data_IF_225643371158
#
_entry.id   IF_225643371158
#
_cell.length_a   1.000
_cell.length_b   1.000
_cell.length_c   1.000
_cell.angle_alpha   90.00
_cell.angle_beta   90.00
_cell.angle_gamma   90.00
#
_symmetry.space_group_name_H-M   'P 1'
#
loop_
_entity.id
_entity.type
_entity.pdbx_description
1 polymer ?
#
# COMPACT_ATOMS: atom_id res chain seq x y z
N UNK A 1 31.71 -18.33 4.44
CA UNK A 1 30.10 -18.02 4.75
C UNK A 1 30.06 -16.58 5.35
N UNK A 2 29.81 -15.29 4.10
CA UNK A 2 29.64 -14.25 4.48
C UNK A 2 28.32 -13.84 5.25
N UNK A 3 28.10 -13.30 6.11
CA UNK A 3 27.48 -12.79 7.07
C UNK A 3 25.97 -12.46 6.23
N UNK A 4 24.95 -13.39 6.31
CA UNK A 4 23.88 -12.43 5.09
C UNK A 4 22.98 -11.58 6.26
N UNK A 5 23.52 -11.23 7.07
CA UNK A 5 22.78 -10.20 8.09
C UNK A 5 23.01 -8.55 7.31
N UNK A 6 23.62 -8.33 6.05
CA UNK A 6 23.80 -6.92 5.80
C UNK A 6 22.92 -6.43 4.26
N UNK A 7 22.52 -7.73 3.85
CA UNK A 7 21.62 -7.58 2.86
C UNK A 7 20.33 -6.30 2.42
N UNK A 8 20.98 -5.41 2.67
CA UNK A 8 19.81 -4.47 2.37
C UNK A 8 18.41 -4.49 1.30
N UNK A 9 17.32 -5.08 1.76
CA UNK A 9 16.38 -5.78 1.00
C UNK A 9 15.44 -4.63 -0.20
N UNK A 10 16.03 -3.70 -0.08
CA UNK A 10 15.66 -1.86 -1.16
C UNK A 10 16.82 -1.62 -1.07
N UNK A 11 16.90 -0.58 -2.45
CA UNK A 11 18.47 -0.29 -2.59
C UNK A 11 18.04 1.08 -3.47
N UNK A 12 18.22 2.81 -3.47
CA UNK A 12 17.85 3.69 -4.05
C UNK A 12 18.28 3.69 -4.94
N UNK A 13 17.97 3.85 -6.40
CA UNK A 13 18.54 4.37 -7.33
C UNK A 13 18.46 5.33 -7.95
N UNK A 14 19.49 5.84 -9.09
CA UNK A 14 19.06 7.09 -9.40
C UNK A 14 19.67 7.27 -10.93
N UNK A 15 18.93 7.63 -11.85
CA UNK A 15 19.67 7.63 -13.21
C UNK A 15 19.08 8.98 -13.76
N UNK A 16 20.31 9.86 -14.56
CA UNK A 16 20.29 11.58 -15.27
C UNK A 16 18.91 10.67 -16.53
N UNK A 17 17.81 11.75 -16.52
CA UNK A 17 17.13 11.61 -17.97
C UNK A 17 17.84 12.16 -18.79
N UNK A 18 17.95 11.16 -19.90
CA UNK A 18 18.46 11.54 -20.91
C UNK A 18 18.02 11.74 -22.38
N UNK A 19 17.67 12.43 -23.30
CA UNK A 19 17.05 12.57 -24.59
C UNK A 19 17.88 11.10 -25.43
N UNK A 20 17.30 10.50 -26.07
CA UNK A 20 17.60 9.44 -26.69
C UNK A 20 18.48 9.35 -27.89
N UNK A 21 17.89 10.68 -28.16
CA UNK A 21 18.59 11.23 -29.74
C UNK A 21 20.24 12.39 -29.42
N UNK A 22 20.47 12.35 -28.23
CA UNK A 22 21.96 13.02 -27.27
C UNK A 22 21.01 14.50 -26.35
N UNK A 23 22.14 14.29 -25.41
CA UNK A 23 21.65 15.51 -24.57
C UNK A 23 21.26 15.17 -23.16
N UNK A 24 21.36 15.55 -22.00
CA UNK A 24 21.15 15.38 -20.62
C UNK A 24 20.11 16.45 -20.18
N UNK A 25 19.49 16.12 -19.16
CA UNK A 25 18.23 16.78 -18.84
C UNK A 25 18.95 17.58 -17.64
N UNK A 26 18.43 19.05 -17.88
CA UNK A 26 19.16 19.66 -16.40
C UNK A 26 17.90 19.76 -15.75
N UNK A 27 16.79 19.59 -15.48
CA UNK A 27 15.90 19.82 -14.81
C UNK A 27 15.33 18.49 -14.22
N UNK A 28 14.99 17.19 -14.74
CA UNK A 28 14.63 16.21 -14.01
C UNK A 28 15.69 15.13 -13.88
N UNK A 29 15.73 14.27 -12.81
CA UNK A 29 16.48 12.77 -12.46
C UNK A 29 15.48 12.02 -12.18
N UNK A 30 16.03 10.70 -12.99
CA UNK A 30 14.95 9.23 -12.68
C UNK A 30 15.17 8.78 -10.99
N UNK A 31 14.56 8.53 -9.99
CA UNK A 31 14.72 7.76 -8.73
C UNK A 31 13.85 6.51 -9.01
N UNK A 32 14.19 5.69 -8.14
CA UNK A 32 13.48 4.55 -7.89
C UNK A 32 13.76 3.86 -6.86
N UNK A 33 13.31 2.79 -5.93
CA UNK A 33 13.51 1.79 -5.17
C UNK A 33 13.43 0.60 -5.54
N UNK A 34 14.91 -0.43 -5.64
CA UNK A 34 14.80 -1.72 -6.29
C UNK A 34 14.88 -2.70 -5.15
N UNK A 35 14.08 -3.54 -5.38
CA UNK A 35 13.49 -4.20 -4.52
C UNK A 35 15.50 -5.03 -3.83
N UNK A 36 15.22 -6.41 -5.12
CA UNK A 36 16.81 -6.48 -4.86
C UNK A 36 17.79 -6.44 -6.37
N UNK A 37 19.11 -6.84 -6.28
CA UNK A 37 19.77 -6.74 -7.57
C UNK A 37 20.62 -7.98 -7.06
N UNK A 38 20.73 -9.12 -8.04
CA UNK A 38 21.73 -10.47 -8.12
C UNK A 38 22.40 -10.55 -8.89
N UNK A 39 23.67 -10.80 -9.13
CA UNK A 39 24.58 -10.82 -10.52
C UNK A 39 24.15 -9.48 -11.76
N UNK A 40 23.61 -10.41 -12.63
CA UNK A 40 22.98 -9.50 -13.98
C UNK A 40 21.44 -9.43 -13.76
N UNK A 41 20.98 -9.28 -12.46
CA UNK A 41 19.27 -9.36 -12.72
C UNK A 41 18.84 -8.39 -11.61
N UNK A 42 17.62 -7.66 -11.96
CA UNK A 42 16.78 -7.17 -11.01
C UNK A 42 15.81 -8.09 -10.73
N UNK A 43 15.38 -8.27 -9.14
CA UNK A 43 14.51 -9.06 -8.61
C UNK A 43 13.23 -7.78 -8.00
N UNK A 44 11.93 -8.12 -8.86
CA UNK A 44 10.37 -7.84 -8.65
C UNK A 44 9.86 -7.94 -8.10
N UNK A 45 9.53 -7.93 -6.82
CA UNK A 45 8.56 -8.69 -5.74
C UNK A 45 7.03 -7.73 -6.05
N UNK A 46 5.73 -8.61 -6.39
CA UNK A 46 4.90 -8.42 -6.72
C UNK A 46 3.50 -9.21 -6.25
N UNK A 47 2.94 -8.65 -5.30
CA UNK A 47 1.51 -8.80 -4.42
C UNK A 47 0.19 -9.49 -6.13
N UNK A 48 0.05 -10.09 -6.60
CA UNK A 48 -0.74 -9.90 -8.08
C UNK A 48 -2.61 -10.74 -8.29
N UNK A 49 -3.28 -10.68 -8.50
CA UNK A 49 -4.28 -11.45 -8.15
C UNK A 49 -4.57 -12.69 -9.50
N UNK A 50 -3.58 -12.18 -10.16
CA UNK A 50 -3.60 -13.19 -11.88
C UNK A 50 -2.47 -12.72 -12.12
N UNK A 51 -1.95 -13.78 -11.95
CA UNK A 51 -0.13 -13.66 -12.11
C UNK A 51 0.23 -13.85 -13.80
N UNK A 52 -0.50 -14.63 -14.98
CA UNK A 52 -0.98 -14.73 -16.29
C UNK A 52 -0.87 -13.17 -17.28
N UNK A 53 -2.07 -12.87 -16.51
CA UNK A 53 -2.63 -11.02 -16.67
C UNK A 53 -0.98 -9.72 -16.40
N UNK A 54 -1.04 -10.14 -15.42
CA UNK A 54 0.45 -9.39 -14.68
C UNK A 54 1.65 -9.06 -16.07
N UNK A 55 2.35 -10.93 -16.06
CA UNK A 55 3.13 -11.27 -16.77
C UNK A 55 2.71 -10.58 -17.97
N UNK A 56 1.93 -10.98 -18.83
CA UNK A 56 1.63 -9.50 -20.01
C UNK A 56 1.72 -8.14 -20.28
N UNK A 57 1.17 -7.56 -18.94
CA UNK A 57 1.34 -6.07 -18.77
C UNK A 57 2.37 -6.01 -18.24
N UNK A 58 3.23 -6.55 -17.54
CA UNK A 58 4.80 -6.24 -17.61
C UNK A 58 5.84 -6.25 -18.77
N UNK A 59 5.28 -6.93 -19.64
CA UNK A 59 5.98 -7.06 -21.05
C UNK A 59 6.06 -5.66 -21.92
N UNK A 60 5.06 -4.96 -21.27
CA UNK A 60 4.47 -3.66 -21.97
C UNK A 60 4.66 -2.63 -21.12
N UNK A 61 4.34 -3.04 -19.88
CA UNK A 61 5.53 -1.54 -18.25
C UNK A 61 6.54 -1.37 -18.55
N UNK A 62 7.28 0.12 -18.16
CA UNK A 62 8.61 0.35 -17.96
C UNK A 62 9.28 0.32 -16.76
N UNK A 63 8.56 -0.06 -15.82
CA UNK A 63 9.15 0.12 -14.44
C UNK A 63 10.17 -0.35 -14.29
N UNK A 64 10.91 -2.15 -14.54
CA UNK A 64 11.55 -2.89 -14.20
C UNK A 64 12.57 -2.40 -15.15
N UNK A 65 12.18 -2.37 -16.21
CA UNK A 65 13.35 -1.86 -17.29
C UNK A 65 13.97 -0.37 -16.89
N UNK A 66 13.30 0.87 -16.21
CA UNK A 66 13.85 1.91 -15.73
C UNK A 66 14.98 1.57 -14.33
N UNK A 67 14.56 0.27 -13.88
CA UNK A 67 15.27 0.13 -12.71
C UNK A 67 16.67 -0.33 -12.58
N UNK A 68 16.48 -1.39 -14.14
CA UNK A 68 17.52 -2.02 -14.92
C UNK A 68 18.23 -0.95 -15.36
N UNK A 69 17.96 0.04 -16.35
CA UNK A 69 18.55 1.32 -16.79
C UNK A 69 18.98 2.00 -15.18
N UNK A 70 18.61 2.30 -14.23
CA UNK A 70 19.04 3.04 -13.29
C UNK A 70 20.49 2.22 -12.83
N UNK A 71 20.60 0.74 -12.76
CA UNK A 71 20.92 -0.06 -12.03
C UNK A 71 22.42 0.02 -12.61
N UNK A 72 21.96 -0.06 -14.54
CA UNK A 72 23.01 -0.35 -15.32
C UNK A 72 24.33 1.10 -15.17
N UNK A 73 23.26 2.22 -15.51
CA UNK A 73 24.09 3.33 -15.15
C UNK A 73 24.70 3.63 -13.64
N UNK A 74 24.83 2.79 -12.68
CA UNK A 74 25.52 2.67 -10.89
C UNK A 74 26.87 1.59 -11.81
N UNK A 75 26.32 1.00 -12.82
CA UNK A 75 27.92 0.38 -13.20
C UNK A 75 27.98 -1.12 -13.33
N UNK A 76 26.22 -2.06 -12.50
CA UNK A 76 26.31 -2.91 -12.95
C UNK A 76 25.70 -3.37 -14.33
N UNK A 77 26.25 -5.04 -14.87
CA UNK A 77 25.31 -5.08 -16.22
C UNK A 77 24.25 -5.80 -15.64
N UNK A 78 22.98 -5.34 -16.13
CA UNK A 78 21.62 -6.01 -15.40
C UNK A 78 21.73 -6.49 -17.43
N UNK A 79 21.22 -7.63 -17.19
CA UNK A 79 20.62 -8.25 -18.56
C UNK A 79 19.39 -9.21 -18.41
N UNK A 80 18.28 -8.99 -16.88
CA UNK A 80 17.54 -10.16 -16.95
C UNK A 80 16.98 -9.21 -15.83
N UNK A 81 15.43 -9.63 -15.83
CA UNK A 81 14.10 -8.77 -15.03
C UNK A 81 13.84 -10.47 -14.27
N UNK A 82 13.82 -10.75 -13.29
CA UNK A 82 13.05 -11.70 -12.53
C UNK A 82 11.59 -11.59 -11.72
N UNK A 83 10.44 -11.09 -11.85
CA UNK A 83 9.31 -11.15 -11.42
C UNK A 83 9.27 -12.21 -10.55
N UNK A 84 9.47 -11.99 -9.06
CA UNK A 84 8.31 -12.50 -7.98
C UNK A 84 7.32 -12.35 -7.52
N UNK A 85 6.33 -12.96 -7.96
CA UNK A 85 4.74 -12.87 -8.17
C UNK A 85 4.13 -13.64 -6.91
N UNK A 86 3.40 -13.08 -5.97
CA UNK A 86 2.69 -13.25 -5.40
C UNK A 86 1.39 -13.69 -5.33
N UNK A 87 0.79 -14.73 -5.26
CA UNK A 87 -0.85 -14.64 -5.70
C UNK A 87 -1.60 -13.94 -4.41
N UNK A 88 -2.33 -13.28 -4.58
CA UNK A 88 -3.09 -12.36 -3.79
C UNK A 88 -4.38 -13.47 -3.06
N UNK A 89 -4.12 -13.67 -2.19
CA UNK A 89 -5.76 -14.68 -1.41
C UNK A 89 -6.51 -14.03 -1.41
N UNK A 90 -7.72 -15.04 -2.29
CA UNK A 90 -9.38 -14.34 -2.18
C UNK A 90 -10.03 -14.50 -1.50
N UNK A 91 -9.48 -14.61 -0.27
CA UNK A 91 -10.04 -15.00 1.26
C UNK A 91 -10.79 -13.18 1.52
N UNK A 92 -11.78 -13.15 2.04
CA UNK A 92 -12.65 -11.90 2.51
C UNK A 92 -12.19 -11.83 3.91
N UNK A 93 -12.01 -10.43 4.87
CA UNK A 93 -12.18 -10.32 5.88
C UNK A 93 -13.43 -10.82 6.52
N UNK A 94 -13.65 -11.78 7.48
CA UNK A 94 -15.40 -11.47 8.07
C UNK A 94 -14.94 -10.93 9.58
N UNK A 95 -15.54 -9.85 9.83
CA UNK A 95 -15.37 -9.49 11.26
C UNK A 95 -15.93 -10.24 11.88
N UNK A 96 -15.57 -10.58 13.28
CA UNK A 96 -15.66 -11.28 14.16
C UNK A 96 -17.49 -11.08 14.38
N UNK A 97 -18.15 -12.10 14.18
CA UNK A 97 -19.87 -11.86 13.90
C UNK A 97 -20.00 -12.75 15.62
N UNK A 98 -20.86 -12.63 17.09
CA UNK A 98 -20.97 -13.54 17.62
C UNK A 98 -22.21 -14.40 16.94
N UNK A 99 -22.24 -15.25 17.14
CA UNK A 99 -23.24 -16.16 16.61
C UNK A 99 -24.48 -16.56 17.55
N UNK A 100 -24.03 -17.23 18.27
CA UNK A 100 -24.96 -17.59 19.29
C UNK A 100 -24.00 -18.35 20.80
N UNK A 101 -24.94 -18.35 21.65
CA UNK A 101 -24.81 -18.90 22.74
C UNK A 101 -25.26 -20.34 23.17
N UNK A 102 -24.43 -21.41 23.15
CA UNK A 102 -24.72 -22.79 22.84
C UNK A 102 -25.27 -23.44 24.74
N UNK A 103 -26.22 -23.00 25.12
CA UNK A 103 -26.65 -23.52 26.69
C UNK A 103 -26.88 -24.64 26.65
N UNK A 104 -25.78 -25.22 27.76
CA UNK A 104 -26.42 -27.28 28.01
C UNK A 104 -27.12 -26.96 29.52
N UNK A 105 -27.46 -27.47 29.73
CA UNK A 105 -28.60 -28.22 30.89
C UNK A 105 -28.66 -29.42 30.50
N UNK A 106 -27.86 -30.12 31.39
CA UNK A 106 -28.09 -31.65 31.31
C UNK A 106 -28.03 -32.16 29.96
N UNK A 107 -28.33 -33.42 29.66
CA UNK A 107 -28.20 -33.71 28.12
C UNK A 107 -28.98 -33.23 26.65
N UNK A 108 -29.77 -31.76 27.32
CA UNK A 108 -30.08 -31.17 26.39
C UNK A 108 -29.54 -30.17 25.95
N UNK A 109 -29.75 -29.21 24.88
CA UNK A 109 -28.66 -28.35 24.38
C UNK A 109 -30.09 -27.64 23.75
N UNK A 110 -29.75 -26.04 23.76
CA UNK A 110 -30.85 -25.18 23.45
C UNK A 110 -29.65 -23.92 23.12
N UNK A 111 -29.87 -24.15 21.53
CA UNK A 111 -29.18 -22.70 20.94
C UNK A 111 -30.05 -21.86 20.67
N UNK A 112 -29.52 -20.56 21.82
CA UNK A 112 -30.25 -19.28 21.86
C UNK A 112 -29.15 -18.46 20.76
N UNK A 113 -29.66 -18.05 19.88
CA UNK A 113 -28.99 -16.80 19.03
C UNK A 113 -29.36 -15.47 20.05
N UNK A 114 -28.41 -14.86 20.33
CA UNK A 114 -28.16 -13.71 21.18
C UNK A 114 -27.20 -13.04 20.49
N UNK A 115 -27.93 -11.66 20.05
CA UNK A 115 -27.97 -10.73 18.97
C UNK A 115 -26.93 -10.02 20.16
N UNK A 116 -26.91 -9.47 21.11
CA UNK A 116 -26.43 -8.64 21.64
C UNK A 116 -25.11 -9.33 23.24
N UNK A 117 -24.39 -8.32 22.87
CA UNK A 117 -23.42 -8.48 24.57
C UNK A 117 -24.09 -8.72 25.60
N UNK A 118 -25.50 -7.78 25.37
CA UNK A 118 -25.78 -8.04 27.18
C UNK A 118 -26.89 -9.14 27.49
N UNK A 119 -27.17 -10.11 26.18
CA UNK A 119 -27.69 -11.79 26.83
C UNK A 119 -26.43 -12.41 27.40
N UNK A 120 -25.50 -12.47 26.69
CA UNK A 120 -24.37 -13.19 27.59
C UNK A 120 -23.92 -13.19 29.03
N UNK A 121 -23.87 -11.75 29.25
CA UNK A 121 -23.94 -11.31 31.07
C UNK A 121 -24.85 -12.21 31.69
N UNK A 122 -25.82 -12.14 31.04
CA UNK A 122 -27.24 -12.39 31.58
C UNK A 122 -27.59 -13.87 32.08
N UNK A 123 -26.52 -14.75 31.28
CA UNK A 123 -26.44 -16.23 31.07
C UNK A 123 -25.23 -16.62 32.04
N UNK A 124 -24.61 -15.77 32.45
CA UNK A 124 -23.17 -16.02 33.45
C UNK A 124 -23.83 -16.42 34.83
N UNK A 125 -24.96 -15.70 35.19
CA UNK A 125 -25.61 -16.17 36.04
C UNK A 125 -26.39 -16.92 36.65
N UNK A 126 -26.76 -18.32 35.84
CA UNK A 126 -26.96 -19.20 36.34
C UNK A 126 -26.00 -20.58 36.13
N UNK A 127 -26.13 -21.23 37.65
CA UNK A 127 -24.69 -21.83 38.30
C UNK A 127 -24.70 -23.64 37.68
N UNK A 128 -25.73 -23.54 36.92
CA UNK A 128 -25.53 -25.39 36.21
C UNK A 128 -24.90 -24.85 34.20
N UNK A 129 -24.88 -23.99 33.83
CA UNK A 129 -25.14 -23.78 32.69
C UNK A 129 -23.98 -23.74 32.24
N UNK A 130 -23.35 -24.57 30.89
CA UNK A 130 -21.70 -24.15 30.08
C UNK A 130 -22.38 -23.12 29.03
N UNK A 131 -21.90 -22.38 28.87
CA UNK A 131 -21.89 -21.22 27.74
C UNK A 131 -20.77 -21.70 26.66
N UNK A 132 -20.95 -22.05 25.62
CA UNK A 132 -20.20 -21.73 24.53
C UNK A 132 -20.10 -20.86 23.78
N UNK A 133 -19.87 -19.73 23.53
CA UNK A 133 -19.22 -18.85 22.51
C UNK A 133 -18.78 -18.89 21.65
N UNK A 134 -19.56 -19.33 20.15
CA UNK A 134 -19.01 -19.50 19.00
C UNK A 134 -18.72 -18.01 18.03
N UNK A 135 -17.84 -17.64 18.08
CA UNK A 135 -17.61 -16.44 17.00
C UNK A 135 -17.58 -17.29 15.40
N UNK A 136 -18.26 -16.36 14.57
CA UNK A 136 -18.12 -16.58 13.32
C UNK A 136 -17.16 -15.77 12.94
N UNK A 137 -16.23 -16.19 11.25
CA UNK A 137 -15.41 -14.93 11.20
C UNK A 137 -13.89 -15.11 12.04
N UNK A 138 -13.32 -14.53 11.49
CA UNK A 138 -11.66 -13.82 12.29
C UNK A 138 -11.75 -13.50 13.34
N UNK A 139 -11.26 -14.17 14.38
CA UNK A 139 -11.05 -13.43 15.89
C UNK A 139 -10.84 -11.98 15.98
N UNK A 140 -9.29 -12.26 14.98
CA UNK A 140 -8.91 -10.41 14.92
C UNK A 140 -8.35 -10.24 13.57
N UNK A 141 -7.67 -9.13 13.18
CA UNK A 141 -6.97 -9.26 12.27
C UNK A 141 -5.74 -9.83 11.71
N UNK A 142 -5.47 -10.35 12.97
CA UNK A 142 -4.11 -11.27 12.72
C UNK A 142 -4.30 -12.75 12.35
N UNK A 143 -5.49 -13.27 12.77
CA UNK A 143 -6.37 -14.90 12.36
C UNK A 143 -6.54 -14.14 10.91
N UNK A 144 -6.75 -13.40 10.92
CA UNK A 144 -7.23 -13.31 8.81
C UNK A 144 -5.86 -13.44 8.20
N UNK A 145 -5.20 -12.18 8.35
CA UNK A 145 -3.82 -12.46 8.28
C UNK A 145 -2.82 -13.66 8.04
N UNK A 146 -3.29 -14.56 8.98
CA UNK A 146 -2.27 -15.89 9.15
C UNK A 146 -3.31 -16.58 8.16
N UNK A 147 -4.67 -16.92 7.91
CA UNK A 147 -5.37 -17.38 7.10
C UNK A 147 -5.07 -17.37 5.55
N UNK A 148 -4.77 -15.82 5.37
CA UNK A 148 -4.07 -15.45 3.91
C UNK A 148 -2.83 -15.91 3.47
N UNK A 149 -1.37 -15.83 4.77
CA UNK A 149 -0.17 -16.30 4.48
C UNK A 149 -0.45 -18.03 4.83
N UNK A 150 -1.41 -18.79 5.06
CA UNK A 150 -1.43 -19.91 4.84
C UNK A 150 -2.05 -20.64 3.60
N UNK A 151 -3.03 -20.03 3.10
CA UNK A 151 -3.66 -19.95 1.40
C UNK A 151 -2.67 -19.47 0.80
N UNK A 152 -1.56 -18.56 0.58
CA UNK A 152 -0.46 -18.62 -0.13
C UNK A 152 0.44 -19.52 -0.07
N UNK A 153 0.96 -20.18 1.31
CA UNK A 153 1.52 -21.04 1.16
C UNK A 153 1.13 -22.69 0.73
N UNK A 154 0.12 -22.93 1.15
CA UNK A 154 -0.61 -24.03 0.91
C UNK A 154 -1.10 -24.33 -0.56
N UNK A 155 -0.77 -23.03 -1.36
CA UNK A 155 -1.47 -23.42 -2.87
C UNK A 155 -0.14 -22.85 -3.92
N UNK A 156 0.68 -23.15 -3.39
CA UNK A 156 2.13 -22.27 -3.90
C UNK A 156 2.17 -21.39 -4.60
N UNK A 157 1.77 -20.41 -3.73
CA UNK A 157 1.18 -19.02 -4.45
C UNK A 157 2.04 -17.97 -4.92
N UNK A 158 3.82 -18.49 -5.07
CA UNK A 158 4.70 -17.93 -5.33
C UNK A 158 4.96 -18.37 -7.00
N UNK A 159 5.22 -17.80 -7.99
CA UNK A 159 5.51 -17.49 -9.02
C UNK A 159 6.16 -16.87 -9.86
N UNK A 160 7.88 -17.18 -10.08
CA UNK A 160 8.57 -16.75 -10.98
C UNK A 160 8.76 -16.81 -12.26
N UNK A 161 8.85 -15.20 -12.99
CA UNK A 161 9.07 -15.47 -14.59
C UNK A 161 10.05 -14.56 -14.51
N UNK A 162 10.80 -14.94 -15.38
CA UNK A 162 12.40 -14.31 -15.87
C UNK A 162 11.79 -13.58 -17.42
N UNK A 163 11.90 -12.29 -17.31
CA UNK A 163 12.25 -11.57 -18.39
C UNK A 163 13.71 -11.08 -19.10
N UNK A 164 14.10 -11.45 -20.46
CA UNK A 164 15.12 -11.12 -20.97
C UNK A 164 14.80 -9.28 -21.32
N UNK A 165 16.10 -8.81 -20.74
CA UNK A 165 16.26 -7.36 -21.65
C UNK A 165 16.97 -7.20 -22.61
N UNK A 166 16.54 -6.73 -23.44
CA UNK A 166 16.65 -6.15 -24.39
C UNK A 166 17.25 -4.42 -25.23
N UNK A 167 18.19 -4.09 -25.80
CA UNK A 167 18.54 -2.55 -25.82
C UNK A 167 17.29 -2.00 -26.37
N UNK A 168 16.66 -2.71 -27.32
CA UNK A 168 15.20 -2.29 -27.84
C UNK A 168 13.98 -1.83 -26.57
N UNK A 169 14.08 -2.36 -25.63
CA UNK A 169 13.15 -2.31 -24.50
C UNK A 169 13.88 -0.95 -23.41
N UNK A 170 15.25 -1.33 -23.35
CA UNK A 170 15.41 -0.23 -22.29
C UNK A 170 15.51 0.91 -23.13
N UNK A 171 16.02 1.04 -24.69
CA UNK A 171 15.76 2.34 -25.20
C UNK A 171 14.40 2.96 -25.22
N UNK A 172 13.14 2.13 -25.28
CA UNK A 172 11.82 2.74 -25.17
C UNK A 172 11.47 3.17 -24.02
N UNK A 173 12.25 2.48 -22.78
CA UNK A 173 12.11 2.92 -21.43
C UNK A 173 12.60 4.31 -20.92
N UNK A 174 14.01 4.57 -22.02
CA UNK A 174 14.15 6.26 -22.12
C UNK A 174 14.33 7.01 -22.88
N UNK A 175 13.12 6.91 -23.90
CA UNK A 175 12.41 7.84 -24.55
C UNK A 175 11.24 7.75 -23.51
N UNK A 176 10.27 6.68 -22.93
CA UNK A 176 9.46 6.94 -21.82
C UNK A 176 9.39 8.10 -20.90
N UNK A 177 10.86 8.16 -20.25
CA UNK A 177 11.32 9.31 -19.78
C UNK A 177 11.57 10.75 -20.00
N UNK A 178 12.27 10.30 -21.00
CA UNK A 178 12.50 11.59 -21.49
C UNK A 178 11.31 12.38 -22.02
N UNK A 179 10.04 11.48 -22.57
CA UNK A 179 8.24 12.16 -23.12
C UNK A 179 8.34 12.64 -21.89
N UNK A 180 7.90 12.06 -20.89
CA UNK A 180 7.55 12.23 -19.95
C UNK A 180 7.97 13.74 -18.96
N UNK A 181 8.77 14.25 -18.80
CA UNK A 181 9.57 15.14 -18.51
C UNK A 181 10.03 15.95 -19.78
N UNK A 182 9.70 16.07 -20.52
CA UNK A 182 9.31 17.11 -21.92
C UNK A 182 7.81 17.89 -21.04
N UNK A 183 6.73 16.52 -21.40
CA UNK A 183 5.09 17.13 -20.64
C UNK A 183 5.48 17.53 -20.08
N UNK A 184 6.33 17.36 -18.06
CA UNK A 184 6.09 18.10 -17.37
C UNK A 184 6.84 19.37 -17.78
N UNK A 185 7.44 19.50 -18.17
CA UNK A 185 8.03 21.23 -18.49
C UNK A 185 7.35 21.93 -19.58
N UNK A 186 6.68 21.07 -20.37
CA UNK A 186 5.33 21.81 -21.10
C UNK A 186 4.23 22.37 -20.12
N UNK A 187 3.77 21.72 -19.57
CA UNK A 187 2.85 21.83 -18.70
C UNK A 187 2.84 23.20 -17.31
N UNK A 188 4.31 23.29 -17.11
CA UNK A 188 4.81 24.23 -16.52
C UNK A 188 4.79 25.54 -17.15
N UNK A 189 5.63 25.27 -18.16
CA UNK A 189 5.80 26.71 -18.72
C UNK A 189 4.26 27.45 -18.92
N UNK A 190 3.52 26.61 -19.41
CA UNK A 190 1.76 27.29 -20.01
C UNK A 190 1.14 27.84 -18.63
N UNK A 191 1.75 26.48 -17.53
CA UNK A 191 0.56 26.31 -16.88
C UNK A 191 -0.70 26.00 -16.41
N UNK A 192 -0.82 25.06 -17.84
CA UNK A 192 -1.55 24.38 -18.38
C UNK A 192 -1.72 22.82 -17.79
N UNK A 193 -2.46 22.41 -16.92
CA UNK A 193 -2.38 20.61 -16.66
C UNK A 193 -3.88 20.13 -17.54
N UNK A 194 -4.31 19.40 -18.03
CA UNK A 194 -5.32 18.31 -18.87
C UNK A 194 -5.99 17.67 -18.29
N UNK A 195 -6.94 18.08 -17.60
CA UNK A 195 -7.78 16.59 -17.01
C UNK A 195 -7.69 15.20 -17.92
N UNK A 196 -8.02 14.26 -17.68
CA UNK A 196 -8.39 13.51 -18.30
C UNK A 196 -9.45 12.28 -17.85
N UNK A 197 -10.76 12.89 -18.40
CA UNK A 197 -11.91 12.32 -18.05
C UNK A 197 -12.22 10.85 -17.53
N UNK A 198 -11.60 9.87 -18.54
CA UNK A 198 -11.10 8.33 -18.24
C UNK A 198 -10.80 8.08 -17.27
N UNK A 199 -9.70 8.86 -16.65
CA UNK A 199 -8.84 8.76 -15.22
C UNK A 199 -9.74 8.77 -14.22
N UNK A 200 -10.83 9.78 -14.25
CA UNK A 200 -11.45 10.40 -13.42
C UNK A 200 -12.08 9.51 -12.36
N UNK A 201 -12.89 8.53 -13.21
CA UNK A 201 -13.51 7.10 -12.83
C UNK A 201 -12.75 5.66 -13.08
N UNK A 202 -11.51 5.25 -12.36
CA UNK A 202 -11.13 4.03 -12.81
C UNK A 202 -11.15 3.03 -12.11
N UNK A 203 -11.47 1.62 -12.71
CA UNK A 203 -11.85 0.82 -11.66
C UNK A 203 -12.73 1.23 -10.57
N UNK A 204 -13.75 1.24 -10.96
CA UNK A 204 -14.63 1.58 -10.20
C UNK A 204 -14.42 2.59 -8.71
N UNK A 205 -13.35 3.36 -8.60
CA UNK A 205 -13.19 4.43 -8.14
C UNK A 205 -13.09 5.53 -8.75
N UNK A 206 -13.18 6.84 -7.84
CA UNK A 206 -13.18 8.11 -8.15
C UNK A 206 -11.74 8.05 -7.65
N UNK A 207 -11.43 9.07 -8.54
CA UNK A 207 -9.99 9.91 -8.24
C UNK A 207 -10.08 10.60 -7.32
N UNK A 208 -9.37 10.77 -6.42
CA UNK A 208 -9.04 11.53 -4.96
C UNK A 208 -9.05 12.56 -5.35
N UNK A 209 -8.82 13.65 -6.04
CA UNK A 209 -8.97 14.90 -6.41
C UNK A 209 -10.11 15.12 -7.58
N UNK A 210 -10.84 14.62 -7.42
CA UNK A 210 -12.04 14.69 -8.10
C UNK A 210 -12.63 16.23 -8.19
N UNK A 211 -12.89 16.68 -6.60
CA UNK A 211 -13.55 17.59 -6.21
C UNK A 211 -12.52 18.96 -6.52
N UNK A 212 -11.11 18.60 -6.72
CA UNK A 212 -10.69 19.51 -6.92
C UNK A 212 -10.65 19.90 -8.41
N UNK A 213 -10.62 19.52 -8.73
CA UNK A 213 -10.71 19.34 -10.73
C UNK A 213 -12.29 19.70 -11.14
N UNK A 214 -13.18 19.66 -10.36
CA UNK A 214 -14.28 20.41 -10.15
C UNK A 214 -14.70 22.04 -10.12
N UNK A 215 -14.17 22.14 -8.47
CA UNK A 215 -13.98 23.29 -8.19
C UNK A 215 -12.81 24.51 -9.07
N UNK A 216 -11.58 23.37 -9.70
CA UNK A 216 -11.08 24.39 -10.78
C UNK A 216 -11.67 24.76 -11.66
N UNK A 217 -12.13 23.48 -12.67
CA UNK A 217 -12.82 23.94 -13.94
C UNK A 217 -13.86 24.44 -13.89
N UNK A 218 -14.75 24.79 -12.76
CA UNK A 218 -16.14 25.52 -12.54
C UNK A 218 -15.88 26.98 -11.73
N UNK A 219 -14.28 27.98 -11.90
CA UNK A 219 -13.47 28.63 -10.98
C UNK A 219 -14.50 29.09 -9.85
N UNK A 220 -14.00 27.85 -9.17
CA UNK A 220 -14.59 28.08 -7.76
C UNK A 220 -13.05 28.20 -7.15
N UNK A 221 -12.99 28.91 -5.88
CA UNK A 221 -12.24 28.43 -5.02
C UNK A 221 -11.59 27.18 -4.63
N UNK A 222 -10.65 26.50 -4.37
CA UNK A 222 -10.48 25.06 -3.89
C UNK A 222 -9.61 24.75 -2.51
N UNK A 223 -8.98 26.10 -2.16
CA UNK A 223 -8.26 26.43 -1.46
C UNK A 223 -9.11 25.41 0.08
N UNK A 224 -10.02 25.96 0.05
CA UNK A 224 -11.13 25.25 1.69
C UNK A 224 -10.59 23.79 1.18
N UNK A 225 -10.94 23.13 0.08
CA UNK A 225 -10.94 21.88 -0.26
C UNK A 225 -9.85 21.53 0.53
N UNK A 226 -8.28 22.05 0.18
CA UNK A 226 -7.17 21.20 0.75
C UNK A 226 -7.06 21.52 1.83
N UNK A 227 -7.49 22.73 2.60
CA UNK A 227 -7.54 22.68 4.24
C UNK A 227 -8.46 21.58 4.90
N UNK A 228 -9.67 21.20 4.26
CA UNK A 228 -10.49 20.57 5.24
C UNK A 228 -10.22 18.98 4.72
N UNK A 229 -10.01 18.83 3.32
CA UNK A 229 -9.46 16.83 2.94
C UNK A 229 -8.18 16.67 3.23
N UNK A 230 -7.69 17.34 2.55
CA UNK A 230 -5.90 17.13 1.91
C UNK A 230 -4.93 17.71 3.37
N UNK A 231 -3.86 16.95 3.14
CA UNK A 231 -2.68 17.71 3.80
C UNK A 231 -1.40 17.96 2.75
N UNK A 232 -0.77 18.57 2.94
CA UNK A 232 0.72 18.89 2.02
C UNK A 232 2.10 18.34 1.90
N UNK A 233 2.77 17.31 1.42
CA UNK A 233 3.62 16.57 2.21
C UNK A 233 4.76 17.45 1.97
N UNK A 234 5.50 17.46 3.06
CA UNK A 234 7.16 17.85 2.94
C UNK A 234 7.62 17.80 1.44
N UNK A 235 7.77 16.71 1.06
CA UNK A 235 8.41 16.43 0.38
C UNK A 235 7.25 15.18 -1.01
N UNK A 236 7.87 15.29 -2.46
CA UNK A 236 6.70 14.09 -3.17
C UNK A 236 7.14 12.93 -3.24
N UNK A 237 8.47 12.72 -2.43
CA UNK A 237 8.78 10.76 -2.49
C UNK A 237 9.79 10.93 -0.96
N UNK A 238 9.06 10.84 -0.05
CA UNK A 238 9.44 10.41 1.03
C UNK A 238 10.24 9.07 1.39
N UNK A 239 9.64 8.51 0.25
CA UNK A 239 10.15 6.76 0.35
C UNK A 239 11.95 6.64 -0.47
N UNK A 240 12.17 7.49 -1.00
CA UNK A 240 13.44 7.51 -1.70
C UNK A 240 14.35 7.99 -0.53
N UNK A 241 14.26 8.91 0.81
CA UNK A 241 14.89 9.71 1.09
C UNK A 241 15.13 9.03 2.71
N UNK A 242 14.68 8.34 3.07
CA UNK A 242 14.85 7.20 4.35
C UNK A 242 15.86 7.15 4.63
N UNK A 243 17.22 6.83 3.92
CA UNK A 243 18.48 6.23 4.21
C UNK A 243 19.79 7.05 3.43
N UNK A 244 19.19 8.24 2.83
CA UNK A 244 20.02 9.01 1.77
C UNK A 244 20.27 10.64 2.36
N UNK A 245 21.26 11.10 3.19
CA UNK A 245 21.48 12.68 3.25
C UNK A 245 20.70 13.45 2.53
N UNK A 246 20.00 13.73 2.85
CA UNK A 246 18.68 14.93 1.97
C UNK A 246 19.76 15.84 1.38
N UNK A 247 20.72 16.05 0.68
CA UNK A 247 21.69 16.35 0.26
C UNK A 247 21.63 16.80 -1.71
N UNK A 248 20.60 15.60 -1.94
CA UNK A 248 20.18 16.04 -3.27
C UNK A 248 19.88 17.22 -4.00
N UNK A 249 20.19 18.56 -4.33
CA UNK A 249 20.04 19.78 -4.56
C UNK A 249 18.65 20.04 -4.75
N UNK A 250 17.42 20.79 -4.28
CA UNK A 250 16.22 21.02 -4.48
C UNK A 250 16.01 21.19 -5.92
N UNK A 251 17.03 21.79 -6.67
CA UNK A 251 16.77 22.10 -8.01
C UNK A 251 16.37 21.05 -9.60
N UNK A 252 16.23 20.31 -8.91
CA UNK A 252 15.83 18.72 -10.20
C UNK A 252 14.68 18.30 -9.64
N UNK A 253 13.43 17.94 -10.26
CA UNK A 253 12.32 17.81 -10.33
C UNK A 253 12.78 15.69 -10.38
N UNK A 254 12.61 15.30 -9.17
CA UNK A 254 12.58 14.09 -9.44
C UNK A 254 11.08 12.99 -9.73
N UNK A 255 11.44 12.07 -10.88
CA UNK A 255 10.46 11.03 -11.55
C UNK A 255 10.39 9.98 -11.45
N UNK A 256 9.53 9.63 -10.81
CA UNK A 256 9.36 7.91 -10.50
C UNK A 256 8.35 7.32 -11.25
N UNK A 257 8.68 6.09 -11.70
CA UNK A 257 7.46 5.03 -12.26
C UNK A 257 6.17 5.75 -12.10
N UNK A 258 5.84 5.88 -10.77
CA UNK A 258 5.06 6.09 -10.50
C UNK A 258 3.92 7.56 -10.71
N UNK A 259 5.08 8.53 -10.91
CA UNK A 259 4.86 9.35 -11.34
C UNK A 259 4.22 10.14 -12.84
N UNK A 260 5.45 9.37 -13.95
CA UNK A 260 5.59 9.20 -14.86
C UNK A 260 3.81 8.36 -14.77
N UNK A 261 3.54 7.59 -14.90
CA UNK A 261 2.45 7.16 -14.76
C UNK A 261 1.04 7.62 -14.65
N UNK A 262 1.20 8.25 -13.55
CA UNK A 262 0.29 9.27 -13.18
C UNK A 262 0.45 10.22 -14.10
N UNK A 263 1.17 10.68 -14.60
CA UNK A 263 1.15 12.11 -15.33
C UNK A 263 0.44 11.24 -17.17
N UNK A 264 1.02 10.18 -17.45
CA UNK A 264 0.30 9.74 -18.60
C UNK A 264 -1.15 9.08 -18.57
N UNK A 265 -1.58 8.93 -16.73
CA UNK A 265 -2.83 8.62 -16.97
C UNK A 265 -4.28 10.16 -17.10
N UNK A 266 -3.26 11.07 -16.22
CA UNK A 266 -3.91 12.07 -15.65
C UNK A 266 -3.03 13.66 -15.75
N UNK A 267 -2.46 14.69 -16.51
CA UNK A 267 -1.85 15.62 -16.21
C UNK A 267 -2.24 16.78 -14.91
N UNK A 268 -3.74 16.58 -14.44
CA UNK A 268 -4.19 17.28 -13.35
C UNK A 268 -3.87 16.04 -12.36
N UNK A 269 -4.22 14.84 -12.25
CA UNK A 269 -3.67 14.32 -11.62
C UNK A 269 -2.40 14.46 -10.90
N UNK A 270 -1.46 14.35 -11.81
CA UNK A 270 0.00 14.39 -11.77
C UNK A 270 0.67 15.84 -10.72
N UNK A 271 -0.31 16.82 -11.42
CA UNK A 271 -0.08 17.82 -10.96
C UNK A 271 -0.71 18.41 -9.25
N UNK A 272 -2.14 17.79 -8.72
CA UNK A 272 -2.36 17.54 -7.66
C UNK A 272 -1.30 17.21 -6.86
N UNK A 273 -1.00 16.02 -7.27
CA UNK A 273 -0.66 14.78 -5.83
C UNK A 273 1.34 15.20 -6.04
N UNK A 274 1.82 15.53 -7.35
CA UNK A 274 3.20 15.19 -7.42
C UNK A 274 3.85 17.28 -7.56
N UNK A 275 3.23 17.96 -8.05
CA UNK A 275 3.36 19.57 -8.03
C UNK A 275 2.88 19.90 -6.70
N UNK A 276 1.56 20.16 -6.39
CA UNK A 276 1.29 20.41 -5.61
C UNK A 276 1.33 19.47 -3.96
N UNK A 277 1.61 18.58 -4.43
CA UNK A 277 2.03 17.76 -3.03
C UNK A 277 1.01 17.37 -1.93
N UNK A 278 0.15 17.21 -3.01
CA UNK A 278 -1.79 16.80 -1.74
C UNK A 278 -1.69 15.53 -1.96
N UNK A 279 -1.59 15.14 -0.81
CA UNK A 279 -2.34 13.58 -0.27
C UNK A 279 -4.16 13.93 0.85
N UNK A 280 -4.87 13.19 0.05
CA UNK A 280 -5.54 13.21 0.76
C UNK A 280 -5.77 12.39 2.25
N UNK A 281 -6.31 13.20 3.47
CA UNK A 281 -6.23 13.08 4.39
C UNK A 281 -7.35 11.12 4.48
N UNK A 282 -6.21 10.28 5.28
CA UNK A 282 -6.71 8.93 4.81
C UNK A 282 -8.27 8.89 5.28
N UNK A 283 -9.08 8.47 4.56
CA UNK A 283 -10.65 7.61 5.12
C UNK A 283 -10.01 6.15 5.71
N UNK A 284 -10.05 6.51 7.43
CA UNK A 284 -9.28 5.33 8.64
C UNK A 284 -10.07 4.05 8.13
N UNK A 285 -11.02 3.17 7.07
CA UNK A 285 -11.38 2.37 6.93
C UNK A 285 -10.88 1.70 5.29
N UNK A 286 -10.00 2.26 4.59
CA UNK A 286 -9.38 1.27 3.17
C UNK A 286 -8.32 0.00 3.43
N UNK A 287 -9.77 -0.92 4.01
CA UNK A 287 -9.26 -2.37 3.88
C UNK A 287 -8.07 -2.67 2.66
N UNK A 288 -8.11 -1.99 1.57
CA UNK A 288 -7.27 -2.55 0.61
C UNK A 288 -5.90 -2.50 0.32
N UNK A 289 -5.95 -1.25 1.52
CA UNK A 289 -4.33 -0.64 1.82
C UNK A 289 -3.95 -1.31 3.01
N UNK A 290 -4.38 -2.05 3.81
CA UNK A 290 -3.84 -3.17 4.79
C UNK A 290 -3.49 -4.11 4.73
N UNK A 291 -4.27 -4.81 3.65
CA UNK A 291 -3.68 -6.01 2.93
C UNK A 291 -2.97 -6.10 2.20
N UNK A 292 -2.72 -4.58 1.27
CA UNK A 292 -1.41 -4.71 1.06
C UNK A 292 -0.20 -4.22 1.40
N UNK A 293 -0.07 -3.81 2.68
CA UNK A 293 1.00 -3.59 3.55
C UNK A 293 1.31 -4.71 4.10
N UNK A 294 0.39 -5.78 4.50
CA UNK A 294 0.87 -7.07 5.21
C UNK A 294 1.21 -8.03 4.46
N UNK A 295 0.59 -8.08 3.09
CA UNK A 295 1.86 -8.88 2.15
C UNK A 295 3.11 -8.62 1.98
N UNK A 296 3.44 -6.88 1.75
CA UNK A 296 4.53 -6.71 1.87
C UNK A 296 5.65 -7.29 3.12
N UNK A 297 4.88 -7.23 3.93
CA UNK A 297 5.30 -7.51 5.09
C UNK A 297 5.50 -8.92 5.32
N UNK A 298 4.54 -9.70 4.98
CA UNK A 298 4.93 -11.41 4.69
C UNK A 298 6.21 -11.66 3.51
N UNK A 299 6.24 -10.95 2.81
CA UNK A 299 7.40 -11.01 1.54
C UNK A 299 8.67 -10.72 1.69
N UNK A 300 8.73 -9.82 3.02
CA UNK A 300 10.31 -9.49 3.73
C UNK A 300 10.67 -10.49 5.03
N UNK A 301 9.65 -11.29 5.07
CA UNK A 301 10.02 -12.55 6.07
C UNK A 301 10.15 -13.78 5.14
N UNK A 302 9.61 -13.76 3.84
CA UNK A 302 9.87 -14.87 3.21
C UNK A 302 11.08 -14.90 2.74
N UNK A 303 11.55 -14.06 2.81
CA UNK A 303 13.09 -13.89 1.31
C UNK A 303 14.01 -13.56 2.98
N UNK A 304 14.25 -13.57 3.82
CA UNK A 304 14.98 -13.79 5.01
C UNK A 304 15.36 -15.12 5.25
N UNK A 305 14.40 -16.73 4.59
CA UNK A 305 14.49 -17.87 5.05
C UNK A 305 13.99 -17.44 6.51
N UNK A 306 13.33 -16.81 7.55
CA UNK A 306 13.35 -16.65 8.73
C UNK A 306 11.52 -16.15 9.30
N UNK A 307 11.07 -16.56 8.97
CA UNK A 307 9.20 -16.92 9.23
C UNK A 307 9.34 -15.90 10.43
N UNK A 308 10.15 -15.63 11.43
CA UNK A 308 9.83 -15.21 12.37
C UNK A 308 10.20 -13.86 12.37
N UNK A 309 11.16 -13.45 11.53
CA UNK A 309 11.17 -11.65 10.83
C UNK A 309 9.70 -11.28 10.32
N UNK A 310 9.13 -11.71 9.59
CA UNK A 310 7.50 -11.71 8.93
C UNK A 310 6.72 -11.59 9.86
N UNK A 311 6.54 -11.95 11.64
CA UNK A 311 6.14 -11.85 12.47
C UNK A 311 6.73 -10.88 12.72
N UNK A 312 7.87 -10.07 12.90
CA UNK A 312 8.01 -9.36 13.74
C UNK A 312 7.82 -7.72 13.13
N UNK A 313 8.20 -8.31 11.83
CA UNK A 313 7.69 -6.53 11.16
C UNK A 313 5.97 -6.36 10.88
N UNK A 314 5.19 -7.48 10.85
CA UNK A 314 4.31 -7.19 11.31
C UNK A 314 3.63 -6.87 12.91
N UNK A 315 3.99 -7.39 14.02
CA UNK A 315 4.05 -6.81 14.74
C UNK A 315 3.90 -5.50 15.58
N UNK A 316 5.15 -4.93 14.36
CA UNK A 316 5.44 -3.82 14.57
C UNK A 316 4.43 -2.73 13.99
N UNK A 317 4.12 -2.90 12.88
CA UNK A 317 2.82 -2.44 12.08
C UNK A 317 1.33 -2.60 13.05
N UNK A 318 1.40 -3.16 13.87
CA UNK A 318 -0.04 -3.24 14.53
C UNK A 318 -0.03 -2.23 15.75
N UNK A 319 1.39 -1.93 16.40
CA UNK A 319 1.83 -1.09 17.20
C UNK A 319 1.91 0.38 16.47
N UNK A 320 1.98 0.67 15.65
CA UNK A 320 1.79 2.02 15.05
C UNK A 320 0.79 2.48 14.53
N UNK A 321 -0.59 1.95 14.40
CA UNK A 321 -1.88 2.47 14.13
C UNK A 321 -2.55 2.69 15.16
N UNK A 322 -3.14 3.84 15.19
CA UNK A 322 -3.78 4.48 16.27
C UNK A 322 -5.33 4.18 16.77
N UNK A 323 -5.49 3.39 16.00
CA UNK A 323 -7.06 3.02 15.38
C UNK A 323 -7.89 2.50 16.84
N UNK A 324 -7.16 1.99 17.72
CA UNK A 324 -7.88 2.12 19.04
C UNK A 324 -8.04 3.10 20.40
N UNK A 325 -7.48 3.41 20.47
CA UNK A 325 -7.08 4.58 21.71
C UNK A 325 -8.61 5.48 21.52
N UNK A 326 -9.22 6.36 20.57
CA UNK A 326 -10.42 6.98 20.79
C UNK A 326 -11.80 6.82 20.98
N UNK A 327 -11.93 5.14 20.41
CA UNK A 327 -13.19 4.90 20.58
C UNK A 327 -13.34 3.76 21.91
N UNK A 328 -12.43 3.76 22.73
CA UNK A 328 -11.96 2.82 23.02
C UNK A 328 -11.92 3.73 25.02
N UNK A 329 -11.47 4.88 24.73
CA UNK A 329 -11.35 5.93 26.19
C UNK A 329 -12.89 6.81 26.19
N UNK A 330 -13.74 6.88 25.25
CA UNK A 330 -15.23 7.11 25.71
C UNK A 330 -16.35 5.44 25.78
N UNK A 331 -14.90 4.47 25.69
CA UNK A 331 -15.96 3.24 26.51
C UNK A 331 -15.65 3.10 27.76
N UNK A 332 -14.74 3.68 28.36
CA UNK A 332 -13.94 4.00 29.65
C UNK A 332 -14.86 4.79 30.85
N UNK A 333 -15.28 6.02 30.34
CA UNK A 333 -15.96 6.84 30.63
C UNK A 333 -16.87 6.60 30.92
N UNK A 334 -17.87 5.71 30.17
CA UNK A 334 -19.19 5.33 30.78
C UNK A 334 -19.58 4.63 31.56
N UNK A 335 -18.36 3.48 31.68
CA UNK A 335 -18.22 3.06 32.98
C UNK A 335 -17.96 3.48 34.48
N UNK A 336 -17.19 4.73 34.35
CA UNK A 336 -16.89 4.91 35.71
C UNK A 336 -18.41 6.27 36.03
N UNK A 337 -18.68 6.58 35.23
CA UNK A 337 -20.55 7.17 35.40
C UNK A 337 -21.02 6.69 35.98
N UNK A 338 -21.54 5.40 36.02
CA UNK A 338 -22.87 4.23 35.91
C UNK A 338 -22.53 3.73 38.30
N UNK A 339 -21.40 3.70 38.65
CA UNK A 339 -21.06 3.80 40.03
C UNK A 339 -21.38 4.62 40.85
N UNK A 340 -22.05 5.57 40.69
CA UNK A 340 -22.57 6.45 41.85
C UNK A 340 -23.56 7.14 42.40
N UNK A 341 -24.64 6.29 42.78
CA UNK A 341 -26.06 6.30 42.93
C UNK A 341 -27.10 5.18 43.72
N UNK A 342 -26.06 5.34 44.85
CA UNK A 342 -27.02 4.97 46.07
C UNK A 342 -27.22 6.13 47.33
N UNK A 343 -28.47 7.07 46.52
CA UNK A 343 -29.00 7.94 47.82
C UNK A 343 -29.73 6.71 48.02
N UNK A 344 -29.58 7.21 49.71
CA UNK A 344 -30.47 6.75 50.89
C UNK A 344 -31.73 7.66 51.05
N UNK A 345 -32.90 7.18 51.47
CA UNK A 345 -34.05 7.52 51.63
C UNK A 345 -34.45 7.63 53.11
N UNK A 346 -34.65 8.87 53.38
CA UNK A 346 -35.53 8.77 54.78
C UNK A 346 -36.84 8.62 55.09
#
# INVERSE_FOLDING_TARGET
MTSLSDANFESVVSLPVVNPDGGTSRTCIYMGKVDRTEDTKVIDWKGVAECARFIRLARIGFQAELYALAVRHGGQDITEIEYRLIRRPQLRYSKPSYTFAVMRIGRKSALKLCDTRKEAECAATMSDASVEVRCKGDANRAAYENRCLNDIIAKDGLVTHNHILTEAKLEQARWYLWGCSKRILDCRTHNRWMPNPRACYAYERECPFADLCDACQNGADYEWIIGDQFQVRDTSHPELFDNVAASMSEEKTILTFTSCSDLTACEMFYYWKHERRLAKQHDEDSEPLWVGSAVHAGLEGLTTDCLDMAFCGYRRMGRRQPCHRRRCVLATRAADSAGTGNGACS
#
